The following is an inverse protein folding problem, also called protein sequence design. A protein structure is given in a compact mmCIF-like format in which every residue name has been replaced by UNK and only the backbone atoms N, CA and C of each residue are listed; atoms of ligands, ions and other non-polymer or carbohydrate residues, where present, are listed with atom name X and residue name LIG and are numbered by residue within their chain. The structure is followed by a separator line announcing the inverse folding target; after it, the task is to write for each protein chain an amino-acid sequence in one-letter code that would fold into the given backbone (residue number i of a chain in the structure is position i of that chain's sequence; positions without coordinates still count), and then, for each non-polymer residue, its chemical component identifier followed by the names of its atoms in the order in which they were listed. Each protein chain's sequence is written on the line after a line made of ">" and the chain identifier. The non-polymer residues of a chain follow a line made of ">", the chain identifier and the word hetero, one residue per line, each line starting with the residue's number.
data_IF_432712492358
#
_entry.id   IF_432712492358
#
_cell.length_a   1.000
_cell.length_b   1.000
_cell.length_c   1.000
_cell.angle_alpha   90.00
_cell.angle_beta   90.00
_cell.angle_gamma   90.00
#
_symmetry.space_group_name_H-M   'P 1'
#
loop_
_entity.id
_entity.type
_entity.pdbx_description
1 polymer ?
#
# COMPACT_ATOMS: atom_id res chain seq x y z
N UNK A 1 31.33 -19.59 3.21
CA UNK A 1 30.40 -19.76 4.79
C UNK A 1 29.63 -18.32 4.34
N UNK A 2 28.56 -18.38 4.44
CA UNK A 2 27.22 -17.47 4.93
C UNK A 2 27.52 -16.74 5.85
N UNK A 3 27.69 -15.23 5.44
CA UNK A 3 27.81 -14.78 7.02
C UNK A 3 26.65 -13.82 7.12
N UNK A 4 26.37 -14.75 8.95
CA UNK A 4 24.87 -14.86 9.55
C UNK A 4 25.46 -13.17 10.42
N UNK A 5 25.97 -11.95 10.35
CA UNK A 5 26.48 -11.18 11.53
C UNK A 5 25.39 -10.66 11.77
N UNK A 6 23.94 -10.15 10.38
CA UNK A 6 22.87 -9.95 10.80
C UNK A 6 21.76 -10.34 12.24
N UNK A 7 22.40 -11.45 12.50
CA UNK A 7 21.36 -12.34 13.22
C UNK A 7 22.08 -12.39 15.03
N UNK A 8 23.69 -11.42 15.09
CA UNK A 8 24.35 -11.44 16.03
C UNK A 8 23.35 -10.31 17.25
N UNK A 9 22.78 -9.41 16.49
CA UNK A 9 22.15 -8.44 17.73
C UNK A 9 20.72 -8.82 17.67
N UNK A 10 20.03 -9.86 17.60
CA UNK A 10 18.63 -10.12 17.58
C UNK A 10 18.66 -11.20 18.94
N UNK A 11 17.59 -10.93 20.09
CA UNK A 11 17.28 -11.71 21.12
C UNK A 11 16.79 -13.06 20.49
N UNK A 12 16.42 -14.20 21.15
CA UNK A 12 15.96 -15.62 20.59
C UNK A 12 14.49 -15.06 20.33
N UNK A 13 13.47 -14.32 20.28
CA UNK A 13 12.40 -14.62 20.07
C UNK A 13 12.12 -13.26 18.64
N UNK A 14 13.27 -12.28 18.30
CA UNK A 14 13.68 -12.02 17.25
C UNK A 14 14.47 -13.00 15.91
N UNK A 15 15.50 -13.84 16.73
CA UNK A 15 15.77 -14.86 15.51
C UNK A 15 14.80 -15.96 15.04
N UNK A 16 14.10 -16.31 16.18
CA UNK A 16 12.82 -17.26 15.50
C UNK A 16 12.02 -16.50 14.93
N UNK A 17 11.66 -15.38 14.69
CA UNK A 17 10.79 -14.88 13.77
C UNK A 17 11.51 -14.50 12.07
N UNK A 18 12.97 -14.35 12.69
CA UNK A 18 13.49 -14.23 11.51
C UNK A 18 13.90 -15.49 10.63
N UNK A 19 14.28 -16.66 11.09
CA UNK A 19 14.90 -17.61 10.30
C UNK A 19 13.40 -18.63 10.41
N UNK A 20 12.07 -19.02 11.11
CA UNK A 20 11.02 -19.14 10.52
C UNK A 20 10.45 -18.36 9.45
N UNK A 21 10.82 -19.25 8.19
CA UNK A 21 10.49 -18.55 7.22
C UNK A 21 9.45 -19.02 5.92
N UNK A 22 8.90 -19.95 6.91
CA UNK A 22 7.96 -20.58 6.14
C UNK A 22 6.17 -20.48 6.58
N UNK A 23 5.53 -20.85 5.67
CA UNK A 23 4.04 -19.97 6.34
C UNK A 23 4.11 -18.77 6.80
N UNK A 24 2.61 -18.61 7.34
CA UNK A 24 2.37 -17.30 8.09
C UNK A 24 2.59 -16.66 9.04
N UNK A 25 3.44 -16.02 9.29
CA UNK A 25 4.27 -15.16 10.75
C UNK A 25 3.45 -13.77 11.51
N UNK A 26 2.94 -14.06 12.61
CA UNK A 26 2.71 -12.52 13.08
C UNK A 26 3.27 -12.19 14.11
N UNK A 27 4.27 -11.27 13.91
CA UNK A 27 5.18 -10.59 15.08
C UNK A 27 4.13 -9.60 15.85
N UNK A 28 3.93 -9.86 17.30
CA UNK A 28 3.49 -8.99 17.74
C UNK A 28 4.53 -8.23 18.93
N UNK A 29 4.74 -7.07 18.76
CA UNK A 29 6.13 -6.49 19.21
C UNK A 29 5.41 -4.28 19.77
N UNK A 30 5.95 -4.17 20.58
CA UNK A 30 5.87 -2.84 21.31
C UNK A 30 7.02 -2.09 19.98
N UNK A 31 6.60 -0.04 20.63
CA UNK A 31 7.27 0.33 20.45
C UNK A 31 8.67 0.69 20.73
N UNK A 32 9.49 0.57 20.06
CA UNK A 32 10.98 0.48 19.95
C UNK A 32 11.28 -0.85 20.21
N UNK A 33 10.87 -1.62 20.04
CA UNK A 33 11.23 -3.40 20.19
C UNK A 33 11.84 -3.79 18.86
N UNK A 34 12.71 -3.38 18.18
CA UNK A 34 13.57 -3.75 16.95
C UNK A 34 12.23 -4.35 15.43
N UNK A 35 11.20 -3.95 15.77
CA UNK A 35 10.21 -4.53 14.57
C UNK A 35 10.89 -4.42 13.46
N UNK A 36 11.18 -3.18 12.93
CA UNK A 36 12.17 -3.02 11.95
C UNK A 36 13.36 -3.49 11.32
N UNK A 37 13.85 -3.98 12.48
CA UNK A 37 14.88 -4.66 12.44
C UNK A 37 14.80 -6.05 12.23
N UNK A 38 13.84 -6.78 13.00
CA UNK A 38 13.38 -8.25 12.60
C UNK A 38 12.82 -8.35 10.97
N UNK A 39 12.26 -7.44 10.28
CA UNK A 39 12.16 -7.49 9.21
C UNK A 39 13.11 -7.36 8.28
N UNK A 40 13.58 -6.33 8.15
CA UNK A 40 15.07 -6.38 7.26
C UNK A 40 15.89 -7.44 7.29
N UNK A 41 15.90 -7.92 8.63
CA UNK A 41 17.01 -9.44 9.16
C UNK A 41 16.26 -10.21 8.13
N UNK A 42 14.65 -10.56 8.04
CA UNK A 42 13.78 -11.47 7.72
C UNK A 42 14.05 -11.70 6.41
N UNK A 43 13.68 -10.49 5.19
CA UNK A 43 14.02 -9.93 4.22
C UNK A 43 15.96 -10.63 3.73
N UNK A 44 16.50 -10.34 4.00
CA UNK A 44 18.16 -10.98 4.31
C UNK A 44 18.23 -11.92 4.36
N UNK A 45 17.82 -12.40 5.32
CA UNK A 45 17.45 -14.58 5.41
C UNK A 45 17.06 -15.02 4.03
N UNK A 46 15.61 -14.79 3.95
CA UNK A 46 15.45 -15.65 3.08
C UNK A 46 16.10 -15.16 1.98
N UNK A 47 16.49 -14.26 1.38
CA UNK A 47 17.23 -14.18 0.77
C UNK A 47 18.97 -14.77 0.34
N UNK A 48 19.64 -14.59 1.44
CA UNK A 48 20.65 -15.01 1.62
C UNK A 48 20.97 -16.79 1.57
N UNK A 49 19.64 -16.98 2.20
CA UNK A 49 19.10 -18.79 1.89
C UNK A 49 18.57 -19.31 0.69
N UNK A 50 18.47 -17.97 -0.46
CA UNK A 50 18.07 -18.91 -1.65
C UNK A 50 16.81 -19.39 -1.79
N UNK A 51 16.06 -19.01 -0.56
CA UNK A 51 14.60 -18.83 -0.76
C UNK A 51 14.13 -18.20 -1.51
N UNK A 52 13.97 -17.30 -1.69
CA UNK A 52 13.36 -16.18 -3.12
C UNK A 52 14.45 -15.03 -3.57
N UNK A 53 14.04 -14.93 -4.39
CA UNK A 53 14.99 -13.41 -5.38
C UNK A 53 14.34 -12.52 -4.53
N UNK A 54 15.40 -11.53 -4.85
CA UNK A 54 14.66 -10.27 -4.19
C UNK A 54 13.77 -9.15 -5.03
N UNK A 55 13.43 -10.28 -6.30
CA UNK A 55 12.19 -9.01 -7.45
C UNK A 55 10.93 -10.24 -6.64
N UNK A 56 11.27 -11.50 -6.39
CA UNK A 56 10.51 -12.27 -5.67
C UNK A 56 9.42 -11.60 -4.42
N UNK A 57 10.31 -10.77 -3.92
CA UNK A 57 9.56 -10.03 -2.27
C UNK A 57 9.36 -8.96 -2.39
N UNK A 58 7.48 -9.27 -1.88
CA UNK A 58 6.83 -7.92 -1.63
C UNK A 58 7.26 -7.18 0.15
N UNK A 59 7.26 -6.54 0.21
CA UNK A 59 7.56 -5.89 1.48
C UNK A 59 7.00 -4.39 1.63
N UNK A 60 5.87 -3.74 2.24
CA UNK A 60 5.48 -2.75 2.27
C UNK A 60 5.89 -2.14 3.33
N UNK A 61 5.76 -0.88 3.91
CA UNK A 61 5.01 -0.09 4.79
C UNK A 61 4.31 0.79 4.75
N UNK A 62 3.88 1.88 5.68
CA UNK A 62 3.06 2.90 5.48
C UNK A 62 3.69 4.21 5.19
N UNK A 63 4.94 4.67 5.18
CA UNK A 63 5.56 6.14 5.13
C UNK A 63 6.58 5.76 4.03
N UNK A 64 6.93 6.49 3.23
CA UNK A 64 8.30 6.80 2.63
C UNK A 64 9.50 7.12 3.23
N UNK A 65 9.61 6.89 4.06
CA UNK A 65 10.27 6.94 5.25
C UNK A 65 10.95 5.98 5.82
N UNK A 66 10.05 5.42 6.47
CA UNK A 66 10.24 3.85 6.28
C UNK A 66 10.47 2.74 5.48
N UNK A 67 10.01 2.89 4.23
CA UNK A 67 10.80 2.63 3.13
C UNK A 67 12.00 2.64 2.28
N UNK A 68 12.78 3.88 2.54
CA UNK A 68 13.35 4.39 2.46
C UNK A 68 14.45 3.56 3.41
N UNK A 69 14.45 3.40 4.70
CA UNK A 69 15.30 2.96 5.99
C UNK A 69 15.34 1.40 5.79
N UNK A 70 14.36 0.79 5.63
CA UNK A 70 14.49 -0.80 5.07
C UNK A 70 14.49 -1.03 4.30
N UNK A 71 14.66 -0.14 2.82
CA UNK A 71 15.94 -0.58 1.60
C UNK A 71 17.49 -0.35 2.09
N UNK A 72 17.68 0.39 2.98
CA UNK A 72 19.03 1.39 3.11
C UNK A 72 19.27 0.35 4.11
N UNK A 73 18.65 -0.34 5.45
CA UNK A 73 18.76 -1.29 5.92
C UNK A 73 19.30 -3.05 5.35
N UNK A 74 18.71 -3.23 4.65
CA UNK A 74 18.64 -4.43 3.79
C UNK A 74 19.90 -4.43 2.95
N UNK A 75 19.68 -3.54 2.31
CA UNK A 75 21.13 -3.17 1.13
C UNK A 75 22.19 -3.13 1.65
N UNK A 76 22.41 -2.75 3.27
CA UNK A 76 23.51 -2.56 3.96
C UNK A 76 24.20 -4.04 4.31
N UNK A 77 22.98 -4.77 4.21
CA UNK A 77 22.82 -6.47 4.86
C UNK A 77 23.43 -7.27 3.80
N UNK A 78 22.99 -7.10 2.97
CA UNK A 78 22.81 -8.11 1.17
C UNK A 78 23.90 -7.52 0.59
N UNK A 79 24.58 -6.12 0.40
CA UNK A 79 25.17 -5.82 -0.67
C UNK A 79 24.95 -5.71 -1.99
N UNK A 80 25.64 -6.35 -3.12
CA UNK A 80 25.46 -6.83 -4.21
C UNK A 80 23.80 -7.22 -4.17
N UNK A 81 23.82 -8.23 -3.45
CA UNK A 81 22.56 -9.23 -3.90
C UNK A 81 21.05 -9.02 -3.70
N UNK A 82 20.81 -7.77 -2.54
CA UNK A 82 20.27 -6.23 -2.91
C UNK A 82 19.55 -5.75 -4.15
N UNK A 83 19.90 -6.18 -5.19
CA UNK A 83 19.70 -5.80 -6.73
C UNK A 83 18.62 -6.22 -6.98
N UNK A 84 17.53 -5.91 -7.51
CA UNK A 84 16.33 -6.38 -7.83
C UNK A 84 15.34 -6.38 -6.95
N UNK A 85 15.44 -6.08 -5.95
CA UNK A 85 14.46 -5.20 -4.79
C UNK A 85 13.33 -4.32 -5.06
N UNK A 86 12.90 -4.87 -5.48
CA UNK A 86 11.90 -3.24 -6.92
C UNK A 86 10.39 -3.86 -6.00
N UNK A 87 10.46 -4.39 -5.56
CA UNK A 87 8.85 -4.48 -4.60
C UNK A 87 9.21 -4.07 -3.13
N UNK A 88 9.55 -3.23 -2.65
CA UNK A 88 10.07 -2.88 -1.23
C UNK A 88 9.64 -1.15 -2.03
N UNK A 89 8.34 -0.85 -0.81
CA UNK A 89 7.72 0.54 -1.13
C UNK A 89 6.76 0.74 -0.02
N UNK A 90 6.12 1.68 -0.38
CA UNK A 90 4.90 1.99 0.61
C UNK A 90 3.54 0.96 -0.31
N UNK A 91 2.47 1.04 0.77
CA UNK A 91 0.94 0.47 0.12
C UNK A 91 0.62 0.89 -1.42
N UNK A 92 0.85 2.46 -0.96
CA UNK A 92 0.27 3.18 -1.92
C UNK A 92 1.30 3.41 -3.66
N UNK A 93 2.52 3.17 -3.61
CA UNK A 93 3.79 3.25 -4.42
C UNK A 93 3.61 1.80 -5.14
N UNK A 94 3.58 0.68 -4.50
CA UNK A 94 3.69 -0.57 -4.56
C UNK A 94 2.07 -0.74 -5.18
N UNK A 95 0.99 -0.77 -5.12
CA UNK A 95 -0.25 -0.61 -5.67
C UNK A 95 -0.40 0.27 -7.03
N UNK A 96 0.16 1.05 -7.30
CA UNK A 96 0.74 2.14 -7.86
C UNK A 96 1.35 1.47 -9.47
N UNK A 97 2.46 0.66 -8.82
CA UNK A 97 3.08 0.04 -9.76
C UNK A 97 2.37 -1.11 -10.47
N UNK A 98 1.61 -1.87 -9.58
CA UNK A 98 1.18 -3.20 -10.12
C UNK A 98 0.05 -2.68 -10.86
N UNK A 99 -0.66 -1.52 -10.90
CA UNK A 99 -1.86 -1.06 -11.86
C UNK A 99 -1.30 -0.71 -12.95
N UNK A 100 -0.26 -0.10 -12.75
CA UNK A 100 0.31 0.81 -14.02
C UNK A 100 1.42 -0.71 -15.05
N UNK A 101 1.60 -1.86 -14.21
CA UNK A 101 1.72 -3.00 -14.83
C UNK A 101 0.59 -4.13 -15.68
N UNK A 102 -0.36 -4.02 -14.64
CA UNK A 102 -1.80 -4.56 -14.97
C UNK A 102 -2.78 -4.12 -15.56
N UNK A 103 -2.47 -2.49 -16.40
CA UNK A 103 -3.86 -1.82 -16.38
C UNK A 103 -4.87 -1.88 -17.00
N UNK A 104 -4.57 -3.06 -18.03
CA UNK A 104 -5.33 -3.63 -19.07
C UNK A 104 -6.66 -4.29 -17.94
N UNK A 105 -6.02 -5.15 -17.38
CA UNK A 105 -6.73 -5.58 -16.05
C UNK A 105 -8.06 -5.38 -15.77
N UNK A 106 -7.28 -4.35 -14.94
CA UNK A 106 -8.15 -3.07 -14.31
C UNK A 106 -8.95 -2.15 -15.47
N UNK A 107 -9.16 -1.87 -16.09
CA UNK A 107 -9.95 -1.40 -17.22
C UNK A 107 -9.24 0.48 -17.23
N UNK A 108 -7.64 0.22 -17.03
CA UNK A 108 -7.38 1.50 -17.06
C UNK A 108 -6.16 1.68 -18.19
N UNK A 109 -5.79 2.42 -18.89
CA UNK A 109 -4.87 3.39 -19.45
C UNK A 109 -3.74 3.26 -18.45
N UNK A 110 -2.53 2.70 -19.02
CA UNK A 110 -1.67 2.56 -18.00
C UNK A 110 -0.47 3.76 -18.03
N UNK A 111 -1.09 4.90 -18.40
CA UNK A 111 -0.78 6.68 -17.94
C UNK A 111 -1.70 7.08 -17.23
N UNK A 112 -2.77 5.87 -16.63
CA UNK A 112 -3.59 6.75 -15.54
C UNK A 112 -2.84 8.30 -14.50
N UNK A 113 -3.48 9.15 -13.86
CA UNK A 113 -3.10 10.31 -13.27
C UNK A 113 -3.57 9.70 -12.09
N UNK A 114 -2.61 9.64 -10.66
CA UNK A 114 -3.14 9.53 -9.23
C UNK A 114 -3.66 10.95 -8.72
N UNK A 115 -4.65 11.44 -8.23
CA UNK A 115 -4.91 12.15 -8.00
C UNK A 115 -5.02 12.15 -6.04
N UNK A 116 -4.50 13.52 -6.02
CA UNK A 116 -4.18 13.98 -4.40
C UNK A 116 -5.60 14.50 -3.94
N UNK A 117 -5.88 14.49 -3.13
CA UNK A 117 -7.41 14.55 -1.99
C UNK A 117 -8.05 16.24 -2.35
N UNK A 118 -6.76 17.59 -2.98
CA UNK A 118 -7.10 18.41 -3.33
C UNK A 118 -7.71 18.56 -5.12
N UNK A 119 -6.74 17.47 -5.41
CA UNK A 119 -6.99 17.59 -6.89
C UNK A 119 -8.80 16.98 -7.20
N UNK A 120 -9.22 15.89 -6.24
CA UNK A 120 -9.97 15.06 -6.21
C UNK A 120 -11.39 16.13 -6.15
N UNK A 121 -11.27 16.97 -4.83
CA UNK A 121 -12.00 17.63 -4.35
C UNK A 121 -12.30 19.29 -5.76
N UNK A 122 -10.79 18.98 -6.41
CA UNK A 122 -11.32 19.88 -7.30
C UNK A 122 -12.07 19.72 -8.60
N UNK A 123 -11.79 18.47 -8.73
CA UNK A 123 -12.36 17.96 -10.09
C UNK A 123 -14.10 17.91 -9.66
N UNK A 124 -14.30 17.15 -8.12
CA UNK A 124 -15.96 16.86 -7.73
C UNK A 124 -16.52 18.28 -8.15
N UNK A 125 -15.77 19.92 -7.41
CA UNK A 125 -16.47 21.36 -7.38
C UNK A 125 -16.48 21.57 -8.96
N UNK A 126 -15.81 21.31 -10.17
CA UNK A 126 -15.68 21.63 -11.52
C UNK A 126 -17.15 20.64 -12.20
N UNK A 127 -17.40 19.44 -11.43
CA UNK A 127 -18.30 18.55 -12.26
C UNK A 127 -19.75 19.06 -11.29
N UNK A 128 -19.35 19.37 -9.90
CA UNK A 128 -20.78 19.66 -9.72
C UNK A 128 -21.29 21.42 -10.03
N UNK A 129 -20.45 21.73 -10.91
CA UNK A 129 -20.78 23.55 -11.40
C UNK A 129 -21.18 23.07 -12.96
N UNK A 130 -20.59 21.92 -13.64
CA UNK A 130 -21.33 21.64 -14.89
C UNK A 130 -22.60 21.15 -14.71
N UNK A 131 -23.06 20.35 -14.04
CA UNK A 131 -24.27 19.45 -13.67
C UNK A 131 -25.47 20.58 -12.89
N UNK A 132 -25.02 21.54 -12.75
CA UNK A 132 -25.21 22.53 -11.61
C UNK A 132 -26.06 22.18 -10.44
N UNK A 133 -25.51 21.02 -10.29
CA UNK A 133 -25.52 20.61 -8.47
C UNK A 133 -25.01 21.33 -7.27
N UNK A 134 -26.47 21.97 -6.71
CA UNK A 134 -26.22 23.07 -5.56
C UNK A 134 -25.48 22.29 -4.60
N UNK A 135 -24.03 23.48 -4.47
CA UNK A 135 -22.85 22.68 -3.46
C UNK A 135 -22.69 23.40 -2.08
N UNK A 136 -24.18 23.95 -1.77
CA UNK A 136 -24.48 24.69 -0.66
C UNK A 136 -25.06 22.99 0.06
N UNK A 137 -25.93 22.64 -0.54
CA UNK A 137 -26.60 21.34 -0.17
C UNK A 137 -26.00 19.78 -0.20
N UNK A 138 -25.03 19.93 -1.07
CA UNK A 138 -23.87 18.48 -1.34
C UNK A 138 -22.36 19.62 -1.58
N UNK A 139 -21.79 19.36 -0.24
CA UNK A 139 -20.83 19.99 -0.23
C UNK A 139 -19.54 18.92 -1.18
N UNK A 140 -18.57 19.31 -1.88
CA UNK A 140 -17.37 18.37 -2.61
C UNK A 140 -16.73 17.77 -1.68
N UNK A 141 -16.55 17.73 -0.35
CA UNK A 141 -16.26 16.60 0.49
C UNK A 141 -16.75 15.96 0.68
N UNK A 142 -18.57 15.95 0.78
CA UNK A 142 -19.26 15.22 1.14
C UNK A 142 -19.73 14.30 0.23
N UNK A 143 -19.19 14.64 -0.75
CA UNK A 143 -19.61 13.68 -2.05
C UNK A 143 -17.69 12.72 -2.53
N UNK A 144 -16.98 13.18 -1.77
CA UNK A 144 -16.00 12.86 -1.74
C UNK A 144 -15.96 11.33 -1.25
N UNK A 145 -16.27 11.55 0.18
CA UNK A 145 -16.48 10.95 1.05
C UNK A 145 -17.50 9.43 1.24
N UNK A 146 -18.62 9.75 0.28
CA UNK A 146 -19.45 8.63 -0.28
C UNK A 146 -18.80 7.85 -1.36
N UNK A 147 -18.07 8.65 -2.66
CA UNK A 147 -17.15 7.98 -3.56
C UNK A 147 -16.41 7.44 -2.88
N UNK A 148 -15.60 7.17 -1.84
CA UNK A 148 -14.84 6.41 -1.15
C UNK A 148 -14.96 5.19 -0.71
N UNK A 149 -16.20 5.70 -0.06
CA UNK A 149 -16.97 4.51 0.73
C UNK A 149 -17.61 3.45 0.03
N UNK A 150 -18.02 3.91 -1.58
CA UNK A 150 -18.31 2.76 -2.43
C UNK A 150 -17.16 2.34 -2.94
N UNK A 151 -16.01 2.86 -3.24
CA UNK A 151 -14.82 2.17 -3.61
C UNK A 151 -14.54 1.66 -2.91
N UNK A 152 -14.15 1.80 -1.66
CA UNK A 152 -13.96 0.76 -0.89
C UNK A 152 -14.93 -0.67 -0.63
N UNK A 153 -15.96 -0.57 -0.70
CA UNK A 153 -16.36 -1.53 -0.59
C UNK A 153 -17.03 -2.38 -2.11
N UNK A 154 -15.79 -2.08 -3.26
CA UNK A 154 -15.82 -2.47 -4.37
C UNK A 154 -16.94 -2.42 -5.66
N UNK A 155 -17.41 -1.06 -5.19
CA UNK A 155 -18.26 -0.69 -5.71
C UNK A 155 -18.49 -0.06 -7.48
N UNK A 156 -19.08 -0.32 -7.99
CA UNK A 156 -18.51 0.58 -9.55
C UNK A 156 -20.20 1.58 -9.57
N UNK A 157 -20.17 2.47 -10.29
CA UNK A 157 -21.31 3.27 -10.59
C UNK A 157 -22.33 2.46 -10.77
N UNK A 158 -22.30 1.37 -11.80
CA UNK A 158 -23.32 0.15 -12.19
C UNK A 158 -24.17 -0.72 -10.91
N UNK A 159 -23.17 -0.79 -9.74
CA UNK A 159 -23.60 -1.44 -8.63
C UNK A 159 -24.09 -1.00 -7.27
N UNK A 160 -23.90 0.72 -7.27
CA UNK A 160 -24.11 1.92 -6.71
C UNK A 160 -26.01 1.39 -6.49
N UNK A 161 -26.22 0.65 -5.48
CA UNK A 161 -27.35 0.30 -5.19
C UNK A 161 -28.02 1.24 -4.47
N UNK A 162 -28.75 2.15 -5.40
CA UNK A 162 -29.47 3.38 -3.96
C UNK A 162 -30.25 2.90 -3.20
N UNK A 163 -30.12 2.83 -1.86
CA UNK A 163 -31.11 2.90 -0.45
C UNK A 163 -31.46 3.81 -0.31
N UNK A 164 -33.41 3.43 -0.94
CA UNK A 164 -34.12 4.65 -1.26
C UNK A 164 -34.73 5.44 -0.04
N UNK A 165 -33.91 4.95 1.27
CA UNK A 165 -34.41 5.16 2.37
C UNK A 165 -33.26 6.42 3.32
N UNK A 166 -32.13 6.89 2.04
CA UNK A 166 -31.28 7.40 2.53
C UNK A 166 -31.28 8.76 2.22
N UNK A 167 -31.54 9.99 2.85
CA UNK A 167 -31.79 10.82 2.11
C UNK A 167 -30.84 12.24 1.19
N UNK A 168 -29.72 11.33 2.00
CA UNK A 168 -28.67 12.16 0.97
C UNK A 168 -28.88 11.12 -0.40
N UNK A 169 -29.02 10.39 -0.48
CA UNK A 169 -29.21 9.63 -1.91
C UNK A 169 -29.72 10.43 -2.71
N UNK A 170 -31.25 10.46 -2.06
CA UNK A 170 -32.51 10.97 -3.00
C UNK A 170 -31.95 12.43 -3.51
N UNK A 171 -31.29 12.76 -2.96
CA UNK A 171 -30.57 14.52 -3.18
C UNK A 171 -29.36 14.50 -4.57
N UNK A 172 -28.59 13.11 -4.52
CA UNK A 172 -27.59 12.94 -5.28
C UNK A 172 -28.24 12.52 -6.60
N UNK A 173 -29.31 11.68 -6.30
CA UNK A 173 -29.89 11.09 -7.88
C UNK A 173 -31.45 11.25 -7.79
N UNK A 174 -31.76 12.57 -8.23
CA UNK A 174 -33.05 12.75 -8.39
C UNK A 174 -33.98 11.63 -9.27
#
# INVERSE_FOLDING_TARGET
>A
MINFDYLKDLNSAQKEAVINTDGPILVVAGAGSGKTKVLTARIAHIIKNKKAFPNQILAVTFTNKAAREMHFRVSKILRSEATGLSWLGTFHSICAKLLRKHAKAAGLNSNFTILDTDDQIRLIKNICKAENIDSKKLSPKLILSIIDKWKNNGWFPDNVIMDRKNIFEKTIFP
#
